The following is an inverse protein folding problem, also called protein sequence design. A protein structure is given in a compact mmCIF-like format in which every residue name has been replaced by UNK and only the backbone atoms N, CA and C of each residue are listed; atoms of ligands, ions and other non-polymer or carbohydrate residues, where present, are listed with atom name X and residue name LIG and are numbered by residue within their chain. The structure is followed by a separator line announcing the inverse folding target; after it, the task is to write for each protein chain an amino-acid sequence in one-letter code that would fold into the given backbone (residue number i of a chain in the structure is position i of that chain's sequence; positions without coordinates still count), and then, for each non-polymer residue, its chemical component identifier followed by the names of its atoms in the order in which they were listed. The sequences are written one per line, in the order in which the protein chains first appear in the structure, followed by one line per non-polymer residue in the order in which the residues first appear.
data_IF_354894974879
#
_entry.id   IF_354894974879
#
_cell.length_a   1.000
_cell.length_b   1.000
_cell.length_c   1.000
_cell.angle_alpha   90.00
_cell.angle_beta   90.00
_cell.angle_gamma   90.00
#
_symmetry.space_group_name_H-M   'P 1'
#
loop_
_entity.id
_entity.type
_entity.pdbx_description
1 polymer ?
#
# COMPACT_ATOMS: atom_id res chain seq x y z
N UNK A 1 -1.71 -13.94 -13.36
CA UNK A 1 -0.90 -13.22 -13.87
C UNK A 1 -0.92 -13.28 -15.60
N UNK A 2 -1.74 -14.05 -16.46
CA UNK A 2 -2.20 -13.73 -18.07
C UNK A 2 -2.89 -12.57 -17.93
N UNK A 3 -3.53 -11.62 -16.84
CA UNK A 3 -4.22 -10.66 -16.89
C UNK A 3 -3.57 -9.46 -16.58
N UNK A 4 -2.33 -9.97 -15.94
CA UNK A 4 -1.25 -8.44 -15.84
C UNK A 4 -0.62 -7.89 -17.20
N UNK A 5 -0.64 -8.75 -18.21
CA UNK A 5 0.14 -8.96 -19.05
C UNK A 5 1.72 -8.17 -19.46
N UNK A 6 2.10 -8.60 -18.21
CA UNK A 6 3.35 -8.00 -18.03
C UNK A 6 4.20 -8.85 -16.59
N UNK A 7 5.32 -8.73 -16.55
CA UNK A 7 6.00 -9.69 -15.69
C UNK A 7 7.33 -8.93 -14.99
N UNK A 8 6.79 -7.90 -14.07
CA UNK A 8 7.66 -6.56 -13.57
C UNK A 8 9.07 -7.66 -12.89
N UNK A 9 8.87 -8.79 -12.47
CA UNK A 9 9.95 -9.33 -11.53
C UNK A 9 10.96 -10.28 -11.88
N UNK A 10 10.72 -10.49 -13.38
CA UNK A 10 11.49 -12.36 -13.81
C UNK A 10 12.94 -11.17 -14.31
N UNK A 11 13.94 -12.42 -13.61
CA UNK A 11 15.17 -12.05 -13.68
C UNK A 11 15.67 -10.96 -12.67
N UNK A 12 14.74 -10.26 -11.94
CA UNK A 12 15.26 -9.29 -10.74
C UNK A 12 15.15 -9.71 -9.56
N UNK A 13 15.68 -8.86 -8.72
CA UNK A 13 15.64 -8.70 -7.22
C UNK A 13 14.86 -7.56 -6.74
N UNK A 14 13.74 -8.34 -5.80
CA UNK A 14 12.42 -7.39 -5.79
C UNK A 14 12.50 -7.06 -4.38
N UNK A 15 12.28 -5.98 -3.91
CA UNK A 15 11.93 -5.36 -2.50
C UNK A 15 9.96 -5.55 -2.28
N UNK A 16 9.64 -6.18 -1.29
CA UNK A 16 8.68 -6.36 -0.87
C UNK A 16 7.95 -5.95 -0.11
N UNK A 17 6.77 -4.99 -0.35
CA UNK A 17 6.61 -3.81 1.50
C UNK A 17 5.14 -4.31 1.15
N UNK A 18 5.02 -5.21 2.44
CA UNK A 18 3.72 -5.51 3.45
C UNK A 18 3.12 -4.18 3.51
N UNK A 19 1.87 -4.68 4.25
CA UNK A 19 1.00 -3.48 4.91
C UNK A 19 1.16 -4.19 6.75
N UNK A 20 2.56 -3.77 7.78
CA UNK A 20 2.18 -3.84 8.95
C UNK A 20 2.12 -2.80 9.60
N UNK A 21 0.85 -2.44 10.40
CA UNK A 21 0.96 -1.46 11.31
C UNK A 21 0.37 -2.04 13.22
N UNK A 22 0.37 -3.07 13.13
CA UNK A 22 0.73 -4.00 13.97
C UNK A 22 0.52 -5.57 14.12
N UNK A 23 0.09 -6.11 14.68
CA UNK A 23 0.28 -7.93 14.77
C UNK A 23 -1.39 -7.92 14.68
N UNK A 24 -2.19 -7.07 14.61
CA UNK A 24 -3.74 -7.67 14.37
C UNK A 24 -3.82 -7.90 12.99
N UNK A 25 -4.41 -9.54 12.84
CA UNK A 25 -4.88 -10.06 11.73
C UNK A 25 -5.78 -8.95 10.50
N UNK A 26 -5.55 -9.64 8.84
CA UNK A 26 -6.03 -8.90 8.10
C UNK A 26 -7.64 -8.19 8.14
N UNK A 27 -7.79 -6.72 8.01
CA UNK A 27 -7.27 -6.19 7.25
C UNK A 27 -6.11 -5.36 8.25
N UNK A 28 -6.37 -5.37 9.43
CA UNK A 28 -5.33 -4.75 10.31
C UNK A 28 -4.19 -4.65 10.04
N UNK A 29 -3.18 -5.87 9.28
CA UNK A 29 -2.29 -5.99 8.71
C UNK A 29 -2.17 -6.85 8.03
N UNK A 30 -1.26 -6.90 6.72
CA UNK A 30 -1.56 -8.09 5.90
C UNK A 30 -1.81 -9.86 6.39
N UNK A 31 -2.31 -10.73 6.03
CA UNK A 31 -2.83 -11.67 6.70
C UNK A 31 -1.14 -12.64 6.17
N UNK A 32 -0.91 -13.76 6.46
CA UNK A 32 0.22 -14.28 6.50
C UNK A 32 -0.02 -15.55 5.39
N UNK A 33 -1.15 -15.60 5.14
CA UNK A 33 -1.32 -16.34 3.84
C UNK A 33 -1.23 -15.63 2.46
N UNK A 34 -1.79 -14.45 2.29
CA UNK A 34 -1.53 -13.44 1.44
C UNK A 34 0.57 -13.15 1.38
N UNK A 35 0.84 -13.28 2.05
CA UNK A 35 2.07 -12.94 2.01
C UNK A 35 2.97 -13.86 1.27
N UNK A 36 2.73 -15.44 2.28
CA UNK A 36 3.25 -16.43 1.70
C UNK A 36 3.27 -17.05 0.05
N UNK A 37 1.40 -16.66 -0.15
CA UNK A 37 0.80 -16.56 -1.68
C UNK A 37 1.52 -15.77 -2.51
N UNK A 38 2.04 -14.86 -2.30
CA UNK A 38 2.53 -13.37 -2.87
C UNK A 38 4.03 -13.92 -3.05
N UNK A 39 4.95 -14.52 -1.74
CA UNK A 39 5.91 -14.62 -1.78
C UNK A 39 6.20 -15.70 -3.32
N UNK A 40 5.48 -17.38 -2.96
CA UNK A 40 5.23 -17.92 -3.84
C UNK A 40 5.39 -17.89 -5.36
N UNK A 41 4.49 -16.96 -5.47
CA UNK A 41 3.74 -16.45 -6.86
C UNK A 41 4.98 -15.26 -7.35
N UNK A 42 5.72 -14.56 -7.01
CA UNK A 42 6.94 -13.91 -7.29
C UNK A 42 7.95 -14.78 -7.52
N UNK A 43 8.54 -15.97 -6.63
CA UNK A 43 9.15 -16.96 -7.31
C UNK A 43 9.02 -17.57 -8.48
N UNK A 44 7.65 -18.20 -8.56
CA UNK A 44 7.28 -18.99 -9.67
C UNK A 44 7.54 -18.00 -10.83
N UNK A 45 7.11 -16.41 -11.00
CA UNK A 45 7.26 -15.04 -11.79
C UNK A 45 9.07 -15.45 -12.38
N UNK A 46 9.97 -15.53 -11.98
CA UNK A 46 11.56 -15.56 -11.90
C UNK A 46 11.96 -14.58 -11.34
N UNK A 47 11.44 -14.13 -9.91
CA UNK A 47 12.17 -13.22 -9.49
C UNK A 47 13.41 -14.08 -8.51
N UNK A 48 14.52 -13.49 -8.73
CA UNK A 48 16.04 -14.04 -8.22
C UNK A 48 16.28 -13.91 -6.50
N UNK A 49 15.90 -12.53 -6.41
CA UNK A 49 15.84 -12.18 -4.56
C UNK A 49 14.51 -11.90 -4.55
N UNK A 50 14.06 -12.23 -3.31
CA UNK A 50 13.11 -11.66 -2.36
C UNK A 50 13.69 -11.09 -1.31
N UNK A 51 13.04 -9.80 -0.53
CA UNK A 51 13.40 -8.87 0.23
C UNK A 51 12.70 -8.41 1.18
N UNK A 52 11.67 -8.64 2.02
CA UNK A 52 10.57 -7.56 2.88
C UNK A 52 11.16 -6.90 3.60
N UNK A 53 11.34 -5.70 3.28
CA UNK A 53 11.44 -4.40 3.80
C UNK A 53 10.14 -3.52 4.79
N UNK A 54 10.58 -3.26 6.19
CA UNK A 54 8.91 -3.03 6.76
C UNK A 54 9.36 -2.24 7.81
N UNK A 55 8.36 -1.01 8.12
CA UNK A 55 8.77 -0.60 9.36
C UNK A 55 6.80 -0.26 9.77
N UNK A 56 6.75 -0.67 11.08
CA UNK A 56 5.25 -0.84 11.87
C UNK A 56 4.87 0.49 12.35
N UNK A 57 3.71 0.36 12.99
CA UNK A 57 2.65 1.47 13.70
C UNK A 57 3.78 1.82 15.21
N UNK A 58 3.59 2.77 15.68
CA UNK A 58 4.05 2.95 16.87
C UNK A 58 4.25 2.39 18.22
N UNK A 59 2.89 1.67 18.19
CA UNK A 59 2.75 0.74 19.60
C UNK A 59 3.39 -0.48 19.89
N UNK A 60 3.90 -1.17 19.22
CA UNK A 60 4.99 -2.19 19.77
C UNK A 60 6.39 -1.71 18.58
N UNK A 61 7.78 -2.65 19.39
CA UNK A 61 8.68 -2.59 18.25
C UNK A 61 8.41 -2.88 16.41
N UNK A 62 9.19 -2.74 15.76
CA UNK A 62 8.76 -3.76 14.22
C UNK A 62 9.02 -5.17 14.55
N UNK A 63 10.13 -5.60 15.39
CA UNK A 63 10.66 -6.46 15.20
C UNK A 63 9.69 -7.33 16.01
N UNK A 64 8.49 -7.05 17.04
CA UNK A 64 7.68 -7.66 17.84
C UNK A 64 6.83 -7.82 17.03
N UNK A 65 5.99 -6.85 15.91
CA UNK A 65 5.42 -7.05 15.18
C UNK A 65 5.64 -8.46 14.28
N UNK A 66 6.75 -8.21 13.46
CA UNK A 66 7.19 -9.55 12.88
C UNK A 66 7.22 -10.57 13.58
N UNK A 67 7.62 -11.04 14.91
CA UNK A 67 7.67 -11.97 15.89
C UNK A 67 6.50 -12.61 15.62
N UNK A 68 5.59 -11.52 16.37
CA UNK A 68 4.12 -12.16 16.60
C UNK A 68 3.19 -12.43 15.54
N UNK A 69 3.44 -11.97 14.34
CA UNK A 69 3.01 -12.45 13.06
C UNK A 69 3.82 -13.20 12.39
N UNK A 70 5.01 -14.02 12.54
CA UNK A 70 5.54 -15.46 12.65
C UNK A 70 6.43 -14.95 10.93
N UNK A 71 6.78 -13.24 10.76
CA UNK A 71 7.30 -13.30 9.71
C UNK A 71 8.61 -13.94 9.61
N UNK A 72 9.38 -14.06 10.85
CA UNK A 72 10.68 -14.59 10.86
C UNK A 72 10.41 -16.24 10.25
N UNK A 73 9.51 -16.84 10.95
CA UNK A 73 9.70 -18.24 10.46
C UNK A 73 9.20 -18.24 9.23
N UNK A 74 8.43 -17.69 8.37
CA UNK A 74 8.04 -17.81 6.96
C UNK A 74 9.12 -16.90 6.24
N UNK A 75 9.78 -16.65 6.38
CA UNK A 75 11.14 -16.48 5.51
C UNK A 75 12.28 -17.15 5.53
N UNK A 76 12.46 -17.95 6.77
CA UNK A 76 12.95 -18.87 6.89
C UNK A 76 12.35 -19.93 6.22
N UNK A 77 10.94 -20.86 6.16
CA UNK A 77 10.47 -21.73 5.68
C UNK A 77 10.46 -21.05 3.99
N UNK A 78 10.03 -20.21 3.59
CA UNK A 78 10.12 -19.67 2.24
C UNK A 78 11.27 -18.97 1.46
N UNK A 79 12.46 -18.92 2.30
CA UNK A 79 13.63 -18.34 1.63
C UNK A 79 13.68 -17.01 1.49
N UNK A 80 13.58 -16.19 1.89
CA UNK A 80 13.49 -14.30 1.86
C UNK A 80 14.13 -13.92 2.68
N UNK A 81 14.70 -12.98 2.16
CA UNK A 81 15.43 -11.55 3.85
C UNK A 81 14.35 -10.81 4.24
N UNK A 82 14.18 -10.46 5.33
CA UNK A 82 13.99 -9.04 6.29
C UNK A 82 15.04 -8.38 6.16
N UNK A 83 14.47 -7.17 5.78
CA UNK A 83 14.90 -6.01 6.31
C UNK A 83 14.11 -5.24 7.58
N UNK A 84 14.75 -5.11 8.75
CA UNK A 84 13.58 -4.11 10.04
C UNK A 84 13.92 -2.70 9.72
N UNK A 85 13.02 -1.93 8.87
CA UNK A 85 13.33 -1.03 8.50
C UNK A 85 13.56 0.37 9.80
N UNK A 86 13.10 0.24 10.52
CA UNK A 86 13.51 0.51 12.02
C UNK A 86 14.84 0.51 13.21
N UNK A 87 15.38 -0.61 12.55
CA UNK A 87 16.65 -0.42 13.14
C UNK A 87 17.80 -0.63 12.08
N UNK A 88 17.59 0.48 10.76
CA UNK A 88 18.33 0.40 9.97
C UNK A 88 19.23 1.74 10.25
N UNK A 89 20.66 1.45 10.21
CA UNK A 89 21.76 2.29 10.14
C UNK A 89 21.64 3.53 9.17
N UNK A 90 22.02 5.13 9.72
CA UNK A 90 21.75 6.12 9.13
C UNK A 90 22.17 5.90 7.25
N UNK A 91 23.29 5.26 7.20
CA UNK A 91 23.80 5.06 5.64
C UNK A 91 22.86 4.25 4.96
N UNK A 92 21.76 3.33 5.30
CA UNK A 92 20.67 2.61 4.76
C UNK A 92 19.67 3.66 4.46
N UNK A 93 19.65 4.85 4.35
CA UNK A 93 18.76 6.08 4.10
C UNK A 93 19.11 7.03 2.90
N UNK A 94 18.38 7.20 2.27
CA UNK A 94 19.03 8.83 1.14
C UNK A 94 17.14 9.47 1.93
N UNK A 95 18.18 10.70 1.72
CA UNK A 95 17.09 11.99 1.66
C UNK A 95 16.33 12.31 0.76
N UNK A 96 15.02 12.61 0.68
CA UNK A 96 14.34 12.87 -0.95
C UNK A 96 13.57 14.00 0.16
N UNK A 97 14.08 15.52 -1.09
CA UNK A 97 13.20 16.68 -1.06
C UNK A 97 12.25 16.70 -2.55
N UNK A 98 10.72 16.28 -2.52
CA UNK A 98 10.15 16.51 -3.55
C UNK A 98 10.08 17.79 -3.89
N UNK A 99 10.09 17.87 -5.10
CA UNK A 99 9.56 19.76 -5.45
C UNK A 99 7.74 20.05 -4.99
N UNK A 100 7.71 21.17 -4.52
CA UNK A 100 6.50 21.74 -4.22
C UNK A 100 5.73 20.88 -2.64
N UNK A 101 6.84 20.31 -2.24
CA UNK A 101 6.45 19.22 -1.00
C UNK A 101 6.41 20.28 0.11
N UNK A 102 5.01 19.60 0.86
CA UNK A 102 4.28 20.14 2.24
C UNK A 102 5.43 19.26 3.42
N UNK A 103 6.32 18.42 3.29
CA UNK A 103 7.41 18.41 3.73
C UNK A 103 8.54 19.26 3.81
N UNK A 104 8.60 20.11 4.91
CA UNK A 104 9.30 20.95 5.85
C UNK A 104 10.72 21.15 4.97
N UNK A 105 11.70 19.93 5.38
CA UNK A 105 12.64 19.36 4.84
C UNK A 105 13.10 18.17 4.34
N UNK A 106 11.97 17.56 3.21
CA UNK A 106 12.28 16.62 2.54
C UNK A 106 11.98 15.48 3.85
N UNK A 107 12.39 14.19 3.46
CA UNK A 107 11.86 12.64 4.21
C UNK A 107 13.39 11.51 3.80
N UNK A 108 13.55 10.93 5.10
CA UNK A 108 14.63 9.96 4.73
C UNK A 108 14.15 8.57 4.46
N UNK A 109 13.66 7.89 2.99
CA UNK A 109 13.84 6.98 2.89
C UNK A 109 14.87 5.76 2.58
N UNK A 110 14.11 4.44 2.54
CA UNK A 110 15.14 3.50 2.65
C UNK A 110 15.86 3.39 0.88
N UNK A 111 16.93 3.25 1.13
CA UNK A 111 18.10 2.72 -0.10
C UNK A 111 17.56 1.36 -0.59
N UNK A 112 17.13 0.50 0.22
CA UNK A 112 16.59 -1.21 -0.49
C UNK A 112 15.21 -0.92 -0.82
N UNK A 113 14.16 0.06 -1.25
CA UNK A 113 13.04 0.29 -1.68
C UNK A 113 14.10 1.62 -3.23
N UNK A 114 14.89 2.25 -2.93
CA UNK A 114 15.36 2.92 -3.55
C UNK A 114 16.17 2.57 -4.95
N UNK A 115 16.72 1.58 -4.71
CA UNK A 115 18.05 0.90 -5.47
C UNK A 115 17.55 -0.23 -6.04
N UNK A 116 15.91 -0.88 -5.63
CA UNK A 116 15.33 -2.31 -5.85
C UNK A 116 15.64 -2.08 -7.35
N UNK A 117 15.76 -3.40 -8.26
CA UNK A 117 15.55 -4.01 -9.47
C UNK A 117 14.06 -3.51 -10.12
N UNK A 118 13.20 -4.54 -8.81
CA UNK A 118 11.47 -3.87 -8.63
C UNK A 118 10.92 -3.91 -7.40
N UNK A 119 10.00 -3.06 -7.13
CA UNK A 119 9.54 -3.17 -6.39
C UNK A 119 7.68 -3.70 -6.05
N UNK A 120 7.34 -4.84 -5.04
CA UNK A 120 6.19 -5.02 -4.96
C UNK A 120 5.33 -4.51 -3.99
N UNK A 121 4.53 -4.39 -3.83
CA UNK A 121 3.98 -3.60 -2.38
C UNK A 121 2.47 -5.02 -2.45
N UNK A 122 2.11 -5.09 -0.84
CA UNK A 122 0.57 -5.26 -0.63
C UNK A 122 0.10 -5.04 0.39
N UNK A 123 -0.85 -4.24 0.12
CA UNK A 123 -1.42 -3.27 1.22
C UNK A 123 -3.30 -4.08 1.30
N UNK A 124 -3.80 -4.02 2.52
CA UNK A 124 -5.38 -4.26 2.86
C UNK A 124 -6.18 -2.80 2.26
N UNK A 125 -7.34 -3.49 2.47
CA UNK A 125 -8.78 -2.55 2.25
C UNK A 125 -8.92 -1.81 3.31
N UNK A 126 -8.81 -0.41 3.86
CA UNK A 126 -9.36 -0.03 4.69
C UNK A 126 -9.36 1.17 4.74
N UNK A 127 -10.19 1.62 5.60
CA UNK A 127 -10.53 3.02 6.08
C UNK A 127 -9.71 3.20 7.16
N UNK A 128 -9.24 4.69 7.34
CA UNK A 128 -8.20 5.14 8.66
C UNK A 128 -8.79 6.27 9.25
N UNK A 129 -8.47 6.17 10.72
CA UNK A 129 -8.63 7.29 11.37
C UNK A 129 -8.00 8.56 11.55
N UNK A 130 -7.72 9.35 11.89
CA UNK A 130 -6.50 10.43 12.75
C UNK A 130 -5.57 11.14 11.17
N UNK A 131 -7.13 11.41 10.26
CA UNK A 131 -7.03 12.19 9.27
C UNK A 131 -6.03 11.51 7.68
N UNK A 132 -6.38 10.46 7.90
CA UNK A 132 -5.88 9.80 7.08
C UNK A 132 -7.16 9.13 5.81
N UNK A 133 -8.08 9.25 6.41
CA UNK A 133 -9.34 8.45 5.73
C UNK A 133 -9.26 7.07 5.35
N UNK A 134 -8.27 6.27 4.37
CA UNK A 134 -8.35 5.50 3.78
C UNK A 134 -6.57 4.98 4.11
N UNK A 135 -6.50 3.70 3.80
CA UNK A 135 -5.16 3.15 3.93
C UNK A 135 -5.13 2.25 2.62
N UNK A 136 -4.80 2.21 1.65
CA UNK A 136 -4.42 1.18 0.23
C UNK A 136 -2.98 1.69 -0.16
N UNK A 137 -2.81 1.39 -1.53
CA UNK A 137 -1.14 1.58 -2.15
C UNK A 137 -0.55 3.04 -1.27
N UNK A 138 -1.42 4.19 -1.66
CA UNK A 138 -0.25 5.27 -1.63
C UNK A 138 0.28 5.59 -0.28
N UNK A 139 -1.00 5.05 0.80
CA UNK A 139 -0.68 5.31 2.23
C UNK A 139 0.15 4.05 2.78
N UNK A 140 0.19 3.04 2.08
CA UNK A 140 1.39 1.99 2.74
C UNK A 140 2.42 2.46 2.69
N UNK A 141 2.98 3.22 2.14
CA UNK A 141 4.71 4.18 1.37
C UNK A 141 4.94 4.95 3.00
N UNK A 142 4.21 5.01 3.64
CA UNK A 142 4.07 5.57 5.16
C UNK A 142 5.56 4.79 6.05
N UNK A 143 5.05 3.52 5.71
CA UNK A 143 6.18 2.44 5.97
C UNK A 143 7.57 2.68 5.87
N UNK A 144 7.56 3.22 4.49
CA UNK A 144 8.77 3.56 4.02
C UNK A 144 9.32 4.84 4.38
N UNK A 145 9.10 5.84 5.57
CA UNK A 145 9.58 6.52 5.93
C UNK A 145 10.66 6.34 7.60
N UNK A 146 11.57 7.26 7.02
CA UNK A 146 12.50 6.72 8.77
C UNK A 146 11.21 7.22 9.89
N UNK A 147 11.56 6.46 10.87
CA UNK A 147 10.32 6.72 12.03
C UNK A 147 10.32 6.83 13.46
N UNK A 148 11.17 5.82 13.73
CA UNK A 148 11.80 6.41 15.40
C UNK A 148 13.10 7.30 15.47
N UNK A 149 13.44 8.19 16.47
CA UNK A 149 14.13 9.29 16.48
C UNK A 149 14.51 10.25 15.22
N UNK A 150 13.15 10.03 14.18
CA UNK A 150 12.92 11.09 13.45
C UNK A 150 11.87 11.89 13.33
N UNK A 151 11.79 13.44 13.05
CA UNK A 151 10.89 14.09 13.31
C UNK A 151 9.42 13.61 12.11
N UNK A 152 9.68 12.92 11.25
CA UNK A 152 8.64 12.73 10.11
C UNK A 152 7.43 11.80 10.52
N UNK A 153 7.35 11.44 11.31
CA UNK A 153 6.13 11.00 12.20
C UNK A 153 5.14 11.89 12.63
N UNK A 154 5.92 12.68 13.96
CA UNK A 154 5.42 13.95 14.08
C UNK A 154 5.19 14.79 13.24
N UNK A 155 5.00 15.07 12.01
CA UNK A 155 5.63 16.09 11.10
C UNK A 155 4.01 15.65 10.48
N UNK A 156 4.10 14.49 10.06
CA UNK A 156 2.71 13.79 8.94
C UNK A 156 1.68 14.09 9.83
N UNK A 157 1.42 13.23 11.43
CA UNK A 157 0.35 13.53 11.83
C UNK A 157 -0.15 14.44 12.70
N UNK A 158 0.42 15.97 12.65
CA UNK A 158 0.06 17.05 13.01
C UNK A 158 0.00 17.58 12.11
N UNK A 159 -0.02 17.35 10.30
CA UNK A 159 0.01 18.41 9.65
C UNK A 159 -1.30 18.28 8.90
N UNK A 160 -2.14 19.43 8.78
CA UNK A 160 -3.25 19.97 7.90
C UNK A 160 -3.51 19.18 6.62
N UNK A 161 -1.95 18.66 6.17
CA UNK A 161 -1.89 18.44 4.85
C UNK A 161 -1.46 17.03 4.78
N UNK A 162 -1.44 16.35 5.91
CA UNK A 162 -1.62 14.71 5.45
C UNK A 162 -1.69 13.65 4.58
N UNK A 163 -2.62 14.27 4.24
CA UNK A 163 -2.82 13.36 3.38
C UNK A 163 -2.40 13.35 1.61
N UNK A 164 -1.66 14.93 1.91
CA UNK A 164 -0.85 15.41 0.44
C UNK A 164 0.26 15.09 0.61
N UNK A 165 0.91 14.89 1.98
CA UNK A 165 2.15 14.60 2.37
C UNK A 165 2.28 12.57 2.28
N UNK A 166 1.18 12.38 2.27
CA UNK A 166 1.07 10.90 1.85
C UNK A 166 1.49 10.40 0.37
N UNK A 167 0.83 11.25 -0.66
CA UNK A 167 0.64 11.12 -1.72
C UNK A 167 2.07 11.30 -2.27
N UNK A 168 2.88 12.75 -1.51
CA UNK A 168 4.44 13.26 -1.50
C UNK A 168 5.37 11.79 -1.36
N UNK A 169 5.14 11.21 0.10
CA UNK A 169 6.08 10.02 -0.07
C UNK A 169 6.19 9.46 -1.45
N UNK A 170 5.24 8.75 -2.13
CA UNK A 170 5.05 8.31 -3.22
C UNK A 170 6.32 8.79 -4.52
N UNK A 171 6.42 9.80 -4.53
CA UNK A 171 7.54 10.72 -5.47
C UNK A 171 8.83 10.07 -5.41
N UNK A 172 9.32 8.95 -3.71
CA UNK A 172 10.35 8.60 -4.02
C UNK A 172 10.65 6.91 -4.78
N UNK A 173 9.59 6.69 -5.01
CA UNK A 173 9.47 5.57 -5.60
C UNK A 173 7.91 4.85 -7.10
N UNK A 174 9.01 3.98 -7.94
CA UNK A 174 7.52 3.41 -8.45
C UNK A 174 7.09 2.15 -8.34
N UNK A 175 6.28 1.68 -7.82
CA UNK A 175 5.91 0.37 -7.57
C UNK A 175 5.46 -0.84 -9.15
N UNK A 176 6.38 -1.94 -9.08
CA UNK A 176 5.99 -2.56 -10.42
C UNK A 176 5.07 -3.40 -10.51
N UNK A 177 4.65 -3.76 -9.12
CA UNK A 177 2.91 -4.56 -8.72
C UNK A 177 2.35 -4.00 -7.72
N UNK A 178 1.21 -4.12 -7.34
CA UNK A 178 0.63 -3.88 -5.97
C UNK A 178 -0.52 -4.96 -5.95
N UNK A 179 -0.47 -5.47 -5.06
CA UNK A 179 -1.74 -6.92 -4.96
C UNK A 179 -2.25 -5.96 -3.49
N UNK A 180 -3.51 -5.78 -3.66
CA UNK A 180 -4.17 -5.03 -2.61
C UNK A 180 -5.63 -6.12 -2.27
N UNK A 181 -5.49 -6.47 -1.08
CA UNK A 181 -6.18 -7.74 -0.45
C UNK A 181 -7.32 -7.01 0.42
N UNK A 182 -8.40 -7.43 -0.31
CA UNK A 182 -9.66 -7.01 0.16
C UNK A 182 -10.58 -7.96 0.05
N UNK A 183 -10.52 -8.66 1.21
CA UNK A 183 -11.27 -9.96 0.95
C UNK A 183 -12.05 -9.78 2.42
N UNK A 184 -11.10 -9.29 3.36
CA UNK A 184 -11.93 -8.54 4.51
C UNK A 184 -11.39 -6.88 4.16
N UNK A 185 -12.44 -6.17 4.33
CA UNK A 185 -11.78 -4.90 4.69
C UNK A 185 -12.72 -4.19 5.72
N UNK A 186 -11.74 -3.15 6.35
CA UNK A 186 -12.54 -1.89 7.84
C UNK A 186 -12.84 -0.95 6.61
N UNK A 187 -14.41 -0.84 7.17
CA UNK A 187 -15.07 0.45 6.22
C UNK A 187 -15.39 1.59 6.99
N UNK A 188 -15.16 1.29 8.53
CA UNK A 188 -15.10 2.37 9.42
C UNK A 188 -14.20 2.20 10.69
N UNK A 189 -13.43 3.05 11.11
CA UNK A 189 -12.67 3.25 12.11
C UNK A 189 -11.11 2.48 12.60
N UNK A 190 -11.03 1.76 11.27
CA UNK A 190 -8.83 1.23 10.68
C UNK A 190 -8.30 2.28 11.13
N UNK A 191 -6.83 1.76 11.64
CA UNK A 191 -5.76 0.99 11.06
C UNK A 191 -5.95 -0.52 11.61
N UNK A 192 -6.04 -0.58 13.17
CA UNK A 192 -5.78 -2.26 13.89
C UNK A 192 -7.39 -3.18 13.48
N UNK A 193 -7.84 -2.02 14.25
CA UNK A 193 -9.90 -2.22 14.49
C UNK A 193 -10.63 -1.30 13.93
N UNK A 194 -11.82 -2.11 13.45
CA UNK A 194 -12.79 -0.83 13.30
C UNK A 194 -13.87 -2.12 12.33
N UNK A 195 -14.92 -1.81 11.79
CA UNK A 195 -16.37 -1.98 11.45
C UNK A 195 -15.79 -2.80 10.05
N UNK A 196 -15.78 -4.26 9.85
CA UNK A 196 -15.52 -5.34 9.02
C UNK A 196 -16.83 -5.66 7.94
N UNK A 197 -16.20 -5.72 6.74
CA UNK A 197 -17.37 -6.13 5.60
C UNK A 197 -16.22 -7.08 5.01
N UNK A 198 -16.96 -7.50 4.44
CA UNK A 198 -16.50 -8.58 3.08
C UNK A 198 -16.60 -7.75 1.80
N UNK A 199 -15.16 -7.99 0.99
CA UNK A 199 -15.70 -7.36 -0.30
C UNK A 199 -15.15 -8.71 -1.17
N UNK A 200 -14.18 -9.61 -0.74
CA UNK A 200 -14.06 -11.29 -1.54
C UNK A 200 -13.46 -10.75 -2.59
N UNK A 201 -12.15 -9.94 -2.40
CA UNK A 201 -11.20 -9.23 -3.97
C UNK A 201 -9.99 -9.29 -3.56
N UNK A 202 -9.05 -10.07 -4.33
CA UNK A 202 -7.89 -9.44 -4.79
C UNK A 202 -7.88 -8.66 -6.10
N UNK A 203 -7.26 -7.30 -5.88
CA UNK A 203 -6.95 -6.35 -7.13
C UNK A 203 -5.29 -6.43 -7.12
N UNK A 204 -4.82 -6.27 -8.48
CA UNK A 204 -3.40 -6.62 -9.08
C UNK A 204 -2.94 -5.30 -9.95
N UNK A 205 -1.71 -4.22 -9.72
CA UNK A 205 -2.23 -3.79 -10.96
C UNK A 205 -0.87 -2.93 -10.33
N UNK A 206 -0.53 -2.13 -11.84
CA UNK A 206 0.82 -1.57 -11.76
C UNK A 206 0.40 0.19 -10.88
N UNK A 207 -0.23 0.73 -11.35
CA UNK A 207 -0.49 1.84 -11.20
C UNK A 207 -1.22 2.36 -9.61
N UNK A 208 -0.17 2.69 -8.50
CA UNK A 208 -0.69 2.89 -7.62
C UNK A 208 -2.28 4.25 -7.25
N UNK A 209 -2.35 4.86 -8.54
CA UNK A 209 -3.37 6.08 -8.04
C UNK A 209 -4.56 4.82 -8.68
N UNK A 210 -4.66 4.13 -9.33
CA UNK A 210 -5.44 3.52 -9.98
C UNK A 210 -5.99 1.79 -9.15
N UNK A 211 -4.75 1.66 -8.04
CA UNK A 211 -5.44 0.97 -7.01
C UNK A 211 -6.34 1.63 -6.07
N UNK A 212 -5.73 2.87 -5.92
CA UNK A 212 -6.28 3.51 -4.51
C UNK A 212 -7.45 3.79 -4.91
N UNK A 213 -8.06 3.86 -6.78
CA UNK A 213 -9.59 4.30 -6.83
C UNK A 213 -10.18 3.51 -6.73
N UNK A 214 -9.71 3.02 -7.81
CA UNK A 214 -10.97 1.52 -7.47
C UNK A 214 -11.05 0.65 -6.20
N UNK A 215 -10.29 0.91 -4.95
CA UNK A 215 -10.16 0.73 -3.63
C UNK A 215 -11.12 1.32 -3.20
N UNK A 216 -11.08 2.52 -2.92
CA UNK A 216 -12.18 3.52 -2.42
C UNK A 216 -13.59 3.75 -3.07
N UNK A 217 -13.52 3.10 -4.30
CA UNK A 217 -14.89 2.49 -4.91
C UNK A 217 -15.37 1.63 -4.49
N UNK A 218 -14.92 0.68 -3.79
CA UNK A 218 -14.87 -1.02 -3.19
C UNK A 218 -15.74 -0.09 -1.90
N UNK A 219 -14.53 0.53 -0.93
CA UNK A 219 -15.30 0.61 -0.36
C UNK A 219 -16.93 1.40 0.46
N UNK A 220 -16.44 2.54 -1.00
CA UNK A 220 -18.40 2.96 -1.27
C UNK A 220 -19.27 1.94 -1.50
N UNK A 221 -18.83 1.42 -2.14
CA UNK A 221 -19.91 0.10 -2.25
C UNK A 221 -20.44 -0.98 -1.30
N UNK A 222 -19.05 -1.31 -0.14
CA UNK A 222 -19.33 -1.30 1.09
C UNK A 222 -20.24 -0.74 2.09
N UNK A 223 -20.21 0.47 2.05
CA UNK A 223 -20.84 1.45 2.98
C UNK A 223 -19.82 1.83 4.04
N UNK A 224 -19.38 2.74 3.57
CA UNK A 224 -17.87 3.00 4.17
C UNK A 224 -18.33 4.86 5.26
N UNK A 225 -17.13 5.73 5.61
CA UNK A 225 -17.60 6.78 6.35
C UNK A 225 -17.69 8.13 5.34
N UNK A 226 -18.39 9.13 5.95
CA UNK A 226 -19.17 10.49 5.11
C UNK A 226 -17.55 10.64 4.58
N UNK A 227 -16.20 10.98 5.05
CA UNK A 227 -14.79 11.36 4.31
C UNK A 227 -14.83 10.53 2.87
N UNK A 228 -15.24 9.26 3.03
CA UNK A 228 -14.08 8.06 1.98
C UNK A 228 -15.64 8.56 0.65
N UNK A 229 -16.78 8.62 1.29
CA UNK A 229 -17.85 8.48 0.46
C UNK A 229 -18.06 9.64 -0.48
N UNK A 230 -17.42 11.31 0.29
CA UNK A 230 -18.04 12.13 -0.48
C UNK A 230 -17.02 13.04 -1.55
N UNK A 231 -17.84 13.63 -2.48
CA UNK A 231 -17.00 13.69 -3.70
C UNK A 231 -16.68 12.83 -4.86
N UNK A 232 -16.12 13.31 -5.33
CA UNK A 232 -15.18 12.98 -6.53
C UNK A 232 -13.64 12.14 -6.49
N UNK A 233 -14.24 10.80 -6.76
CA UNK A 233 -13.11 9.82 -6.08
C UNK A 233 -11.36 9.92 -6.05
N UNK A 234 -11.46 10.97 -8.23
CA UNK A 234 -10.27 11.63 -8.07
C UNK A 234 -10.14 12.82 -7.09
N UNK A 235 -10.72 13.49 -6.96
CA UNK A 235 -10.84 14.52 -5.33
C UNK A 235 -10.71 13.91 -4.28
N UNK A 236 -10.40 12.82 -3.60
CA UNK A 236 -9.96 12.54 -2.46
C UNK A 236 -8.57 13.43 -2.75
N UNK A 237 -8.54 13.78 -1.35
CA UNK A 237 -6.43 14.83 -1.51
C UNK A 237 -5.91 13.89 -1.54
N UNK A 238 -5.61 13.05 -1.22
CA UNK A 238 -4.72 11.84 -1.10
C UNK A 238 -4.27 11.16 -3.02
N UNK A 239 -5.52 11.33 -3.70
CA UNK A 239 -5.57 10.53 -5.07
C UNK A 239 -5.25 12.06 -6.00
N UNK A 240 -6.11 13.09 -5.53
CA UNK A 240 -5.87 14.25 -5.96
C UNK A 240 -4.17 14.76 -6.18
N UNK A 241 -3.56 14.83 -5.10
CA UNK A 241 -2.15 15.16 -5.01
C UNK A 241 -1.35 14.06 -5.98
N UNK A 242 -1.50 12.78 -5.54
CA UNK A 242 -0.98 11.84 -6.36
C UNK A 242 -0.81 12.16 -8.16
N UNK A 243 -2.20 12.58 -8.44
CA UNK A 243 -2.34 12.93 -9.92
C UNK A 243 -1.39 14.20 -9.96
N UNK A 244 -1.29 15.26 -9.32
CA UNK A 244 -0.96 16.71 -9.75
C UNK A 244 0.49 16.39 -9.54
N UNK A 245 1.15 15.51 -8.83
CA UNK A 245 2.87 14.48 -9.04
C UNK A 245 3.03 13.67 -10.34
N UNK A 246 1.61 13.52 -10.77
CA UNK A 246 1.97 12.75 -12.31
C UNK A 246 2.58 10.98 -11.49
N UNK A 247 1.89 10.41 -10.63
CA UNK A 247 1.99 9.61 -9.86
C UNK A 247 1.57 7.99 -10.64
N UNK A 248 0.37 8.54 -11.25
CA UNK A 248 -0.40 7.61 -12.01
C UNK A 248 -0.92 8.01 -12.74
N UNK A 249 -2.47 7.36 -13.17
CA UNK A 249 -3.76 7.86 -13.79
C UNK A 249 -4.09 8.84 -13.55
N UNK A 250 -4.70 9.46 -13.97
CA UNK A 250 -5.29 10.96 -14.11
C UNK A 250 -7.12 11.21 -13.94
N UNK A 251 -7.74 10.31 -14.30
CA UNK A 251 -9.33 10.35 -14.20
C UNK A 251 -9.87 8.82 -14.83
N UNK A 252 -10.73 8.05 -13.96
CA UNK A 252 -11.64 6.76 -13.99
C UNK A 252 -11.27 6.59 -15.65
N UNK A 253 -10.95 6.98 -16.27
CA UNK A 253 -11.66 6.82 -18.25
C UNK A 253 -10.09 5.78 -18.41
N UNK A 254 -8.95 6.10 -17.49
CA UNK A 254 -7.65 5.62 -17.83
C UNK A 254 -7.65 4.24 -17.23
N UNK A 255 -8.65 3.56 -16.33
CA UNK A 255 -8.42 2.52 -15.84
C UNK A 255 -9.40 1.57 -16.29
N UNK A 256 -9.23 0.21 -16.61
CA UNK A 256 -9.40 -0.55 -17.23
C UNK A 256 -10.00 -2.26 -15.69
N UNK A 257 -10.79 -2.33 -15.96
CA UNK A 257 -10.98 -3.69 -14.69
C UNK A 257 -11.04 -4.78 -15.58
N UNK A 258 -9.81 -5.34 -15.51
CA UNK A 258 -9.78 -6.85 -16.33
C UNK A 258 -10.14 -8.16 -15.19
N UNK A 259 -11.11 -9.27 -15.14
CA UNK A 259 -11.18 -10.41 -14.83
C UNK A 259 -10.94 -11.62 -15.50
N UNK A 260 -11.21 -12.53 -15.36
CA UNK A 260 -11.20 -13.93 -15.38
C UNK A 260 -12.28 -14.67 -15.43
N UNK A 261 -13.16 -14.09 -15.09
CA UNK A 261 -14.76 -14.88 -14.36
C UNK A 261 -16.07 -14.61 -14.96
N UNK A 262 -16.83 -14.88 -14.39
CA UNK A 262 -18.60 -13.73 -14.70
C UNK A 262 -18.63 -13.39 -13.50
N UNK A 263 -18.21 -13.60 -11.99
CA UNK A 263 -18.58 -13.20 -10.77
C UNK A 263 -17.80 -11.96 -10.32
N UNK A 264 -16.43 -12.21 -11.40
CA UNK A 264 -15.42 -10.68 -10.77
C UNK A 264 -15.49 -9.84 -12.19
N UNK A 265 -16.83 -10.41 -12.97
CA UNK A 265 -16.74 -9.42 -14.48
C UNK A 265 -18.10 -8.83 -13.76
N UNK A 266 -18.98 -9.05 -13.11
CA UNK A 266 -19.81 -8.83 -12.51
C UNK A 266 -19.85 -7.68 -11.20
N UNK A 267 -19.37 -7.99 -10.07
CA UNK A 267 -18.60 -7.17 -9.63
C UNK A 267 -18.03 -5.86 -9.88
N UNK A 268 -16.84 -5.92 -11.04
CA UNK A 268 -16.01 -5.19 -12.06
C UNK A 268 -16.98 -4.28 -12.69
N UNK A 269 -17.93 -4.53 -13.30
CA UNK A 269 -18.81 -3.19 -13.66
C UNK A 269 -19.98 -2.06 -12.32
N UNK A 270 -20.41 -2.69 -11.30
CA UNK A 270 -20.77 -2.18 -10.53
C UNK A 270 -19.82 -1.18 -9.51
N UNK A 271 -18.53 -1.88 -9.70
CA UNK A 271 -17.47 -0.93 -8.95
C UNK A 271 -17.19 0.30 -10.34
N UNK A 272 -16.95 -0.53 -11.35
CA UNK A 272 -16.83 1.00 -12.53
C UNK A 272 -18.08 2.15 -12.45
N UNK A 273 -18.86 1.88 -12.29
CA UNK A 273 -20.00 2.64 -12.40
C UNK A 273 -19.69 3.76 -11.13
N UNK A 274 -19.19 2.91 -10.28
CA UNK A 274 -19.21 4.06 -8.79
C UNK A 274 -18.08 4.76 -9.25
N UNK A 275 -16.54 4.32 -9.65
CA UNK A 275 -15.65 5.12 -10.82
C UNK A 275 -16.11 6.24 -11.07
N UNK A 276 -17.29 5.99 -12.01
CA UNK A 276 -17.39 7.00 -12.94
C UNK A 276 -18.37 8.40 -12.37
N UNK A 277 -19.15 7.78 -11.29
CA UNK A 277 -20.17 8.74 -10.92
C UNK A 277 -19.76 9.55 -9.71
N UNK A 278 -18.87 7.94 -9.17
CA UNK A 278 -18.49 8.43 -7.91
C UNK A 278 -17.31 9.35 -7.51
#
# INVERSE_FOLDING_TARGET
MALLQSNPVQGKAVALKPNFNTADPAPGSTHNDTLRALVLKLKEMGATKITLAERCGPMISTREVMQQKGTFDLAQELGFDIVNLEEMEPDGWVLIKPGDSHWKDGFLFPRVYREAESIVQTCCLKTHAFGGHFTLSLKNAVGMVAGKGYPYMTQLHTSLNIRQMIAEINTAYSPDLIVLDGVDAFVKGGPDKGTRAQANVILAGSDRVAIDAVGVAILRSLGTTDEVSRGRIFEQDQIARAVELGLGVRSPAQIELVTDDPESAAFASIIKDILLVG
#
